data_IF_665778388271
#
_entry.id   IF_665778388271
#
_cell.length_a   1.000
_cell.length_b   1.000
_cell.length_c   1.000
_cell.angle_alpha   90.00
_cell.angle_beta   90.00
_cell.angle_gamma   90.00
#
_symmetry.space_group_name_H-M   'P 1'
#
loop_
_entity.id
_entity.type
_entity.pdbx_description
1 polymer ?
#
# COMPACT_ATOMS: atom_id res chain seq x y z
N UNK A 1 -32.18 13.74 -2.09
CA UNK A 1 -32.09 13.35 -0.94
C UNK A 1 -30.80 13.27 0.23
N UNK A 2 -31.25 13.90 1.06
CA UNK A 2 -29.80 14.37 1.79
C UNK A 2 -29.76 13.05 3.20
N UNK A 3 -29.16 12.09 3.26
CA UNK A 3 -29.51 11.21 4.53
C UNK A 3 -28.27 11.33 5.04
N UNK A 4 -29.03 12.79 6.17
CA UNK A 4 -28.17 12.81 7.47
C UNK A 4 -28.33 11.46 8.76
N UNK A 5 -28.11 10.53 9.04
CA UNK A 5 -28.31 9.19 9.19
C UNK A 5 -27.23 9.49 10.15
N UNK A 6 -27.01 9.08 11.86
CA UNK A 6 -25.30 9.20 12.50
C UNK A 6 -24.77 8.04 11.59
N UNK A 7 -23.38 8.94 11.87
CA UNK A 7 -22.23 8.03 11.26
C UNK A 7 -21.65 7.05 12.08
N UNK A 8 -22.67 5.61 11.90
CA UNK A 8 -22.24 4.00 12.26
C UNK A 8 -21.08 4.36 12.16
N UNK A 9 -20.28 3.61 13.69
CA UNK A 9 -19.06 3.38 13.86
C UNK A 9 -18.63 2.16 12.33
N UNK A 10 -17.97 2.49 11.49
CA UNK A 10 -17.23 2.05 10.37
C UNK A 10 -17.07 0.93 10.71
N UNK A 11 -18.18 -0.39 10.36
CA UNK A 11 -17.83 -1.76 10.18
C UNK A 11 -16.45 -2.05 9.96
N UNK A 12 -15.27 -2.05 10.72
CA UNK A 12 -14.78 -2.54 10.10
C UNK A 12 -14.40 -4.27 9.52
N UNK A 13 -14.43 -4.47 8.52
CA UNK A 13 -14.63 -5.46 7.77
C UNK A 13 -13.26 -6.20 8.28
N UNK A 14 -13.40 -7.39 9.12
CA UNK A 14 -11.84 -7.72 9.44
C UNK A 14 -11.28 -8.33 8.55
N UNK A 15 -9.97 -7.61 8.19
CA UNK A 15 -8.90 -8.13 7.05
C UNK A 15 -9.24 -9.31 6.44
N UNK A 16 -9.93 -9.86 5.62
CA UNK A 16 -10.13 -10.33 5.11
C UNK A 16 -8.44 -11.43 4.75
N UNK A 17 -8.30 -12.73 5.25
CA UNK A 17 -7.26 -13.37 5.87
C UNK A 17 -5.82 -13.31 4.81
N UNK A 18 -5.38 -11.32 5.19
CA UNK A 18 -3.97 -11.73 5.20
C UNK A 18 -3.39 -11.95 6.15
N UNK A 19 -3.94 -12.75 7.66
CA UNK A 19 -2.97 -13.06 8.45
C UNK A 19 -2.74 -14.60 8.21
N UNK A 20 -3.47 -14.92 7.44
CA UNK A 20 -3.04 -16.52 6.74
C UNK A 20 -2.31 -16.77 5.56
N UNK A 21 -1.82 -15.47 4.94
CA UNK A 21 -1.43 -15.20 3.80
C UNK A 21 0.39 -15.43 4.02
N UNK A 22 0.75 -16.52 3.90
CA UNK A 22 2.00 -17.03 3.48
C UNK A 22 2.92 -16.74 2.38
N UNK A 23 3.50 -15.78 2.07
CA UNK A 23 4.41 -15.57 1.04
C UNK A 23 5.00 -17.08 0.30
N UNK A 24 5.17 -17.30 -1.23
CA UNK A 24 5.71 -18.07 -1.44
C UNK A 24 7.08 -18.10 -1.56
N UNK A 25 8.09 -19.18 -1.55
CA UNK A 25 9.42 -19.19 -1.46
C UNK A 25 9.64 -18.04 -3.18
N UNK A 26 10.79 -17.45 -2.41
CA UNK A 26 11.47 -16.92 -3.76
C UNK A 26 12.13 -17.64 -4.53
N UNK A 27 11.81 -17.40 -5.91
CA UNK A 27 12.27 -18.80 -6.85
C UNK A 27 13.36 -18.13 -7.69
N UNK A 28 14.36 -16.52 -6.78
CA UNK A 28 15.40 -16.27 -7.42
C UNK A 28 16.46 -16.22 -6.08
N UNK A 29 17.59 -16.69 -6.82
CA UNK A 29 19.10 -16.31 -6.02
C UNK A 29 19.53 -15.33 -5.90
N UNK A 30 20.19 -15.02 -4.49
CA UNK A 30 20.73 -13.97 -4.56
C UNK A 30 22.32 -14.00 -3.74
N UNK A 31 23.31 -12.75 -3.87
CA UNK A 31 24.52 -12.84 -3.91
C UNK A 31 24.44 -12.87 -2.27
N UNK A 32 25.08 -13.82 -1.78
CA UNK A 32 24.91 -14.00 -0.14
C UNK A 32 25.98 -13.02 0.05
N UNK A 33 26.95 -12.55 -0.32
CA UNK A 33 28.25 -11.70 0.19
C UNK A 33 27.62 -10.27 0.76
N UNK A 34 26.50 -9.55 0.27
CA UNK A 34 25.83 -8.36 0.25
C UNK A 34 25.17 -8.41 1.50
N UNK A 35 25.30 -9.46 2.15
CA UNK A 35 24.47 -10.06 3.54
C UNK A 35 25.16 -10.35 4.50
N UNK A 36 26.49 -11.05 4.06
CA UNK A 36 28.01 -11.34 5.13
C UNK A 36 28.30 -10.29 5.37
N UNK A 37 28.71 -9.19 4.75
CA UNK A 37 28.83 -7.84 4.76
C UNK A 37 28.42 -7.16 5.99
N UNK A 38 26.97 -7.05 5.78
CA UNK A 38 25.80 -6.76 7.01
C UNK A 38 26.10 -7.30 8.14
N UNK A 39 26.55 -6.27 9.28
CA UNK A 39 26.27 -6.19 10.72
C UNK A 39 24.68 -7.05 11.02
N UNK A 40 24.99 -7.74 12.19
CA UNK A 40 23.25 -8.26 13.20
C UNK A 40 23.02 -7.13 13.70
N UNK A 41 22.03 -7.40 13.15
CA UNK A 41 20.47 -6.93 13.91
C UNK A 41 19.41 -5.99 12.82
N UNK A 42 18.82 -5.39 13.59
CA UNK A 42 17.67 -4.75 12.12
C UNK A 42 18.30 -3.22 12.04
N UNK A 43 17.91 -2.90 10.31
CA UNK A 43 18.34 -2.19 9.72
C UNK A 43 17.16 -1.29 9.18
N UNK A 44 17.73 0.07 9.38
CA UNK A 44 16.08 0.50 8.15
C UNK A 44 17.10 1.51 7.39
N UNK A 45 16.13 2.45 6.08
CA UNK A 45 16.70 2.89 5.45
C UNK A 45 15.62 3.38 4.84
N UNK A 46 15.72 4.86 4.01
CA UNK A 46 14.93 5.03 2.90
C UNK A 46 14.81 4.92 1.69
N UNK A 47 13.98 4.79 0.76
CA UNK A 47 13.34 4.06 -0.22
C UNK A 47 12.82 5.11 -0.98
N UNK A 48 12.80 5.28 -2.47
CA UNK A 48 12.49 5.67 -3.20
C UNK A 48 10.86 4.81 -3.33
N UNK A 49 9.45 5.39 -3.63
CA UNK A 49 8.55 4.68 -4.64
C UNK A 49 8.27 4.25 -5.83
N UNK A 50 9.08 4.88 -6.65
CA UNK A 50 9.30 4.61 -7.48
C UNK A 50 10.36 3.35 -7.92
N UNK A 51 10.74 2.28 -6.98
CA UNK A 51 11.64 1.04 -6.90
C UNK A 51 10.75 0.16 -6.54
N UNK A 52 10.87 -1.08 -7.20
CA UNK A 52 10.37 -1.97 -6.48
C UNK A 52 11.57 -3.07 -6.13
N UNK A 53 11.58 -2.88 -4.52
CA UNK A 53 12.47 -3.55 -3.70
C UNK A 53 12.80 -5.36 -3.73
N UNK A 54 13.85 -5.85 -4.56
CA UNK A 54 13.86 -7.43 -4.20
C UNK A 54 13.87 -8.23 -2.91
N UNK A 55 13.00 -8.78 -2.57
CA UNK A 55 13.32 -9.33 -1.07
C UNK A 55 14.49 -9.93 -0.66
N UNK A 56 15.30 -10.32 -1.46
CA UNK A 56 16.95 -10.96 -1.00
C UNK A 56 17.66 -9.96 -1.07
N UNK A 57 17.60 -8.73 -1.69
CA UNK A 57 18.76 -7.74 -2.09
C UNK A 57 18.98 -7.06 -0.26
N UNK A 58 19.99 -6.28 -0.30
CA UNK A 58 20.58 -5.36 0.43
C UNK A 58 20.06 -4.19 0.00
N UNK A 59 19.43 -2.74 0.50
CA UNK A 59 19.32 -1.97 -0.16
C UNK A 59 20.92 -1.12 0.00
N UNK A 60 20.77 -0.55 -1.48
CA UNK A 60 22.16 -0.43 -1.69
C UNK A 60 22.46 1.47 -1.22
N UNK A 61 21.17 1.94 -0.74
CA UNK A 61 20.75 3.68 -0.22
C UNK A 61 20.81 3.12 0.95
N UNK A 62 21.68 3.77 2.35
CA UNK A 62 21.04 3.70 3.77
C UNK A 62 21.06 5.29 4.27
N UNK A 63 20.34 5.92 3.46
CA UNK A 63 19.64 7.15 3.52
C UNK A 63 18.37 7.27 4.67
N UNK A 64 19.18 8.06 5.68
CA UNK A 64 18.12 8.66 7.21
C UNK A 64 17.06 9.50 7.35
N UNK A 65 17.34 10.29 6.53
CA UNK A 65 16.62 11.40 6.07
C UNK A 65 16.01 11.80 4.87
N UNK A 66 14.12 12.01 5.06
CA UNK A 66 13.77 12.15 3.63
C UNK A 66 12.64 13.17 3.87
N UNK A 67 12.38 14.29 3.06
CA UNK A 67 11.64 15.19 2.44
C UNK A 67 10.93 15.16 1.21
N UNK A 68 9.66 16.03 2.14
CA UNK A 68 8.57 16.45 0.36
C UNK A 68 8.31 17.36 0.46
N UNK A 69 7.66 17.97 -0.49
CA UNK A 69 6.79 19.04 -0.47
C UNK A 69 5.19 18.86 -0.86
N UNK A 70 4.33 19.17 0.02
CA UNK A 70 3.36 18.61 -0.32
C UNK A 70 1.98 19.73 -0.09
N UNK A 71 0.73 19.54 -0.21
CA UNK A 71 -0.34 20.68 -0.36
C UNK A 71 -1.03 20.47 0.58
N UNK A 72 -1.63 21.38 1.61
CA UNK A 72 -2.95 20.73 2.54
C UNK A 72 -4.02 20.09 1.88
N UNK A 73 -4.29 19.38 2.88
CA UNK A 73 -5.24 17.84 2.15
C UNK A 73 -4.85 16.82 1.09
N UNK A 74 -2.79 16.65 0.84
CA UNK A 74 -3.15 15.97 0.35
C UNK A 74 -2.49 14.60 1.34
N UNK A 75 -2.48 13.61 0.43
CA UNK A 75 -1.68 12.23 0.84
C UNK A 75 -0.35 12.25 0.25
N UNK A 76 0.13 12.45 1.10
CA UNK A 76 1.74 12.08 0.67
C UNK A 76 2.77 10.12 1.03
N UNK A 77 2.98 9.54 0.41
CA UNK A 77 3.70 7.92 0.64
C UNK A 77 5.15 7.80 0.63
N UNK A 78 5.26 7.49 0.98
CA UNK A 78 6.82 7.16 1.48
C UNK A 78 6.97 5.27 1.56
N UNK A 79 8.57 5.09 1.38
CA UNK A 79 8.59 3.89 1.54
C UNK A 79 10.47 3.64 2.62
N UNK A 80 9.63 3.58 3.79
CA UNK A 80 10.93 2.45 4.51
C UNK A 80 11.40 1.15 4.26
N UNK A 81 12.63 1.14 4.30
CA UNK A 81 13.06 -0.58 3.97
C UNK A 81 13.16 -0.96 5.60
N UNK A 82 13.30 -2.46 6.09
CA UNK A 82 13.24 -2.50 7.31
C UNK A 82 13.96 -4.11 6.70
N UNK A 83 15.57 -4.21 6.83
CA UNK A 83 16.32 -5.29 6.87
C UNK A 83 17.38 -5.61 7.73
N UNK A 84 17.03 -7.01 7.66
CA UNK A 84 18.51 -7.90 8.55
C UNK A 84 18.72 -9.04 7.98
N UNK A 85 20.02 -9.52 8.35
CA UNK A 85 20.86 -10.61 7.77
C UNK A 85 20.50 -11.93 9.02
N UNK A 86 20.11 -11.71 10.12
CA UNK A 86 18.94 -13.06 11.11
C UNK A 86 17.64 -12.64 11.42
N UNK A 87 16.83 -13.54 11.28
CA UNK A 87 15.45 -13.43 11.60
C UNK A 87 15.71 -12.43 12.84
N UNK A 88 14.33 -11.66 12.75
CA UNK A 88 14.37 -10.96 13.83
C UNK A 88 12.71 -10.65 13.86
N UNK A 89 11.99 -10.99 15.13
CA UNK A 89 10.76 -10.99 15.49
C UNK A 89 10.00 -9.61 15.97
N UNK A 90 9.14 -9.35 15.44
CA UNK A 90 7.52 -8.76 16.12
C UNK A 90 8.62 -7.65 15.80
N UNK A 91 8.60 -7.26 14.54
CA UNK A 91 9.11 -5.49 14.04
C UNK A 91 7.72 -4.59 13.70
N UNK A 92 7.69 -3.22 14.44
CA UNK A 92 6.67 -2.44 14.36
C UNK A 92 7.22 -1.50 13.80
N UNK A 93 6.20 -1.09 13.24
CA UNK A 93 6.95 0.65 12.78
C UNK A 93 5.50 1.51 13.35
N UNK A 94 6.01 2.43 14.30
CA UNK A 94 5.88 3.28 14.85
C UNK A 94 6.40 4.99 14.21
N UNK A 95 5.03 6.52 14.83
CA UNK A 95 5.50 7.45 14.25
C UNK A 95 5.05 8.26 15.24
N UNK A 96 6.27 9.22 15.19
CA UNK A 96 5.75 10.19 16.18
C UNK A 96 5.11 11.68 15.57
N UNK A 97 4.37 12.77 16.35
CA UNK A 97 3.81 13.40 15.53
C UNK A 97 5.31 14.43 14.46
N UNK A 98 4.71 15.11 13.67
CA UNK A 98 5.06 15.86 13.05
C UNK A 98 5.37 17.13 13.14
N UNK A 99 5.98 17.84 13.98
CA UNK A 99 6.19 19.13 14.59
C UNK A 99 6.57 20.38 13.74
N UNK A 100 5.69 21.48 13.51
CA UNK A 100 6.13 22.67 12.79
C UNK A 100 6.57 23.39 14.28
N UNK A 101 6.59 25.11 13.30
CA UNK A 101 6.85 25.72 14.16
C UNK A 101 5.95 26.21 15.35
N UNK A 102 4.42 26.21 15.19
CA UNK A 102 3.65 26.50 15.41
C UNK A 102 2.23 25.71 15.37
N UNK A 103 2.27 24.74 15.27
CA UNK A 103 1.47 23.41 14.71
C UNK A 103 2.04 21.77 14.69
N UNK A 104 1.15 20.69 15.11
CA UNK A 104 1.75 19.17 15.00
C UNK A 104 0.89 18.79 13.56
N UNK A 105 1.24 17.99 12.91
CA UNK A 105 0.45 16.84 11.97
C UNK A 105 0.42 15.29 13.15
N UNK A 106 -0.35 15.41 13.82
CA UNK A 106 -0.65 14.33 14.75
C UNK A 106 -0.02 12.90 14.07
N UNK A 107 0.63 12.15 15.13
CA UNK A 107 1.19 10.53 14.71
C UNK A 107 -0.28 9.65 14.10
N UNK A 108 -1.54 10.02 14.28
CA UNK A 108 -2.38 9.42 13.93
C UNK A 108 -2.56 9.65 12.49
N UNK A 109 -2.33 11.06 12.12
CA UNK A 109 -2.69 10.91 10.20
C UNK A 109 -1.17 10.60 9.56
N UNK A 110 -0.28 9.77 10.07
CA UNK A 110 0.89 8.72 9.46
C UNK A 110 0.43 7.24 9.88
N UNK A 111 0.25 6.75 8.59
CA UNK A 111 -0.22 5.07 8.77
C UNK A 111 0.85 4.69 7.94
N UNK A 112 1.57 3.17 8.92
CA UNK A 112 2.24 2.54 8.38
C UNK A 112 2.19 1.03 7.94
N UNK A 113 2.03 0.76 6.62
CA UNK A 113 2.11 -0.87 6.28
C UNK A 113 3.01 -1.60 5.89
N UNK A 114 3.14 -2.83 6.40
CA UNK A 114 4.05 -3.75 5.55
C UNK A 114 3.67 -4.05 4.30
N UNK A 115 4.82 -4.14 3.28
CA UNK A 115 4.28 -4.69 1.79
C UNK A 115 4.79 -6.20 1.87
N UNK A 116 3.90 -6.99 1.91
CA UNK A 116 4.17 -8.11 1.48
C UNK A 116 4.71 -8.48 -0.33
N UNK A 117 5.37 -9.40 -0.41
CA UNK A 117 5.59 -9.73 -1.61
C UNK A 117 5.00 -10.95 -2.65
N UNK A 118 4.58 -10.93 -3.63
CA UNK A 118 3.65 -11.35 -4.40
C UNK A 118 4.58 -12.16 -5.46
N UNK A 119 4.23 -13.28 -6.09
CA UNK A 119 4.50 -13.42 -7.56
C UNK A 119 4.21 -12.59 -8.92
N UNK A 120 5.25 -12.36 -9.74
CA UNK A 120 4.88 -11.45 -10.78
C UNK A 120 5.92 -11.94 -11.95
N UNK A 121 5.66 -11.47 -12.86
CA UNK A 121 6.31 -11.32 -13.92
C UNK A 121 6.93 -9.75 -14.46
N UNK A 122 6.62 -8.83 -13.92
CA UNK A 122 6.83 -7.68 -14.00
C UNK A 122 8.29 -7.42 -14.53
N UNK A 123 9.25 -7.68 -14.12
CA UNK A 123 10.95 -7.50 -13.98
C UNK A 123 11.65 -8.29 -15.37
N UNK A 124 10.45 -8.98 -16.05
CA UNK A 124 10.64 -10.13 -17.33
C UNK A 124 10.18 -9.10 -18.21
N UNK A 125 10.94 -8.14 -18.84
CA UNK A 125 10.58 -7.50 -20.50
C UNK A 125 11.23 -8.32 -21.30
N UNK A 126 10.35 -9.23 -22.23
CA UNK A 126 10.69 -10.13 -22.80
C UNK A 126 9.91 -9.31 -24.33
N UNK A 127 10.42 -9.60 -25.46
CA UNK A 127 10.28 -8.88 -26.33
C UNK A 127 8.98 -9.46 -27.02
N UNK A 128 8.40 -11.00 -26.53
CA UNK A 128 7.40 -11.45 -26.98
C UNK A 128 5.73 -11.04 -25.85
N UNK A 129 6.03 -10.09 -24.79
CA UNK A 129 4.86 -9.87 -23.84
C UNK A 129 4.21 -8.70 -25.27
N UNK A 130 3.36 -9.50 -26.29
CA UNK A 130 2.18 -8.99 -27.03
C UNK A 130 0.85 -8.74 -26.32
N UNK A 131 0.63 -8.01 -26.48
CA UNK A 131 -0.56 -7.31 -25.97
C UNK A 131 -1.56 -8.38 -25.49
N UNK A 132 -2.78 -7.30 -24.36
CA UNK A 132 -3.28 -8.37 -23.36
C UNK A 132 -3.94 -9.80 -24.06
N UNK A 133 -4.38 -10.24 -25.34
CA UNK A 133 -5.01 -11.26 -25.65
C UNK A 133 -3.64 -12.91 -25.43
N UNK A 134 -2.19 -12.41 -25.90
CA UNK A 134 -1.24 -13.60 -25.97
C UNK A 134 -1.65 -14.98 -24.20
N UNK A 135 -2.20 -15.10 -24.63
CA UNK A 135 -2.28 -16.17 -23.50
C UNK A 135 -1.53 -17.41 -23.57
N UNK A 136 -0.07 -17.05 -23.29
CA UNK A 136 0.92 -17.58 -23.22
C UNK A 136 0.82 -18.24 -21.90
N UNK A 137 0.92 -19.69 -21.25
CA UNK A 137 0.62 -20.05 -20.04
C UNK A 137 2.07 -19.70 -19.65
N UNK A 138 2.03 -19.07 -18.21
CA UNK A 138 3.01 -18.18 -17.81
C UNK A 138 3.67 -19.45 -16.53
N UNK A 139 5.24 -19.48 -17.26
CA UNK A 139 6.13 -20.27 -17.09
C UNK A 139 6.57 -19.35 -15.38
N UNK A 140 6.11 -20.47 -14.62
CA UNK A 140 6.61 -19.87 -13.09
C UNK A 140 8.36 -19.88 -13.05
N UNK A 141 9.11 -20.48 -13.86
CA UNK A 141 10.15 -20.23 -14.19
C UNK A 141 10.92 -18.09 -14.70
N UNK A 142 10.24 -17.79 -14.85
CA UNK A 142 10.14 -16.43 -15.10
C UNK A 142 9.48 -15.40 -13.57
N UNK A 143 8.89 -16.11 -12.50
CA UNK A 143 7.97 -15.35 -12.08
C UNK A 143 9.48 -14.81 -10.79
N UNK A 144 9.35 -13.70 -10.44
CA UNK A 144 9.54 -13.01 -9.13
C UNK A 144 9.11 -12.32 -8.10
N UNK A 145 9.61 -11.77 -7.07
CA UNK A 145 8.64 -12.15 -6.13
C UNK A 145 8.65 -10.15 -6.17
N UNK A 146 7.55 -9.21 -5.99
CA UNK A 146 7.28 -7.89 -5.82
C UNK A 146 7.04 -7.39 -4.59
N UNK A 147 6.70 -6.63 -4.26
CA UNK A 147 6.71 -5.87 -3.15
C UNK A 147 4.80 -5.35 -3.96
N UNK A 148 3.97 -5.82 -3.47
CA UNK A 148 2.65 -5.19 -4.36
C UNK A 148 1.41 -5.13 -3.02
N UNK A 149 1.24 -6.11 -1.81
CA UNK A 149 0.33 -5.65 -0.81
C UNK A 149 0.64 -5.02 0.28
N UNK A 150 0.14 -4.48 0.45
CA UNK A 150 -0.72 -3.71 1.46
C UNK A 150 -1.03 -4.23 2.50
N UNK A 151 -0.12 -4.61 3.83
CA UNK A 151 -0.47 -5.32 4.72
C UNK A 151 -1.30 -4.46 6.01
N UNK A 152 -2.18 -5.40 6.97
CA UNK A 152 -2.18 -3.95 8.01
C UNK A 152 -2.18 -4.59 9.18
N UNK A 153 -1.48 -5.37 9.06
CA UNK A 153 -1.05 -5.94 10.57
C UNK A 153 0.36 -5.42 11.35
N UNK A 154 -0.31 -4.81 12.37
CA UNK A 154 0.67 -4.06 13.37
C UNK A 154 2.05 -4.50 13.59
N UNK A 155 2.78 -5.72 13.54
CA UNK A 155 4.05 -6.31 13.60
C UNK A 155 3.99 -7.64 12.81
N UNK A 156 5.61 -7.86 12.39
CA UNK A 156 5.94 -8.80 11.42
C UNK A 156 7.13 -9.08 12.04
N UNK A 157 7.16 -10.87 11.41
CA UNK A 157 8.51 -11.31 11.86
C UNK A 157 9.46 -11.22 10.45
N UNK A 158 10.88 -10.89 10.60
CA UNK A 158 11.17 -10.86 9.35
C UNK A 158 12.40 -11.96 8.92
N UNK A 159 12.20 -12.82 8.32
CA UNK A 159 13.10 -13.44 7.83
C UNK A 159 14.62 -12.63 7.82
N UNK A 160 15.80 -13.94 7.77
CA UNK A 160 16.91 -13.63 7.76
C UNK A 160 17.32 -13.46 6.79
N UNK A 161 18.05 -12.24 5.54
CA UNK A 161 18.59 -12.44 4.87
C UNK A 161 17.21 -11.33 3.51
N UNK A 162 16.64 -10.75 4.50
CA UNK A 162 15.50 -10.05 3.38
C UNK A 162 15.25 -8.91 3.99
N UNK A 163 15.14 -7.97 2.99
CA UNK A 163 14.47 -6.76 2.90
C UNK A 163 13.12 -6.94 2.61
N UNK A 164 12.53 -5.95 3.72
CA UNK A 164 10.98 -5.59 3.78
C UNK A 164 10.65 -4.31 3.77
N UNK A 165 10.03 -3.95 2.28
CA UNK A 165 9.28 -2.66 2.47
C UNK A 165 8.10 -2.08 3.30
N UNK A 166 8.08 -0.61 4.05
CA UNK A 166 7.31 -0.93 4.87
C UNK A 166 6.39 0.75 4.01
N UNK A 167 5.14 0.97 3.32
CA UNK A 167 4.94 1.70 2.87
C UNK A 167 4.50 2.58 3.99
N UNK A 168 4.59 3.64 3.90
CA UNK A 168 3.97 5.14 4.92
C UNK A 168 3.37 6.07 4.17
N UNK A 169 1.91 6.66 4.25
CA UNK A 169 1.64 7.36 4.08
C UNK A 169 1.04 8.40 5.05
N UNK A 170 1.40 9.70 4.96
CA UNK A 170 1.13 10.78 5.24
C UNK A 170 -0.39 11.75 5.28
N UNK A 171 -0.74 11.85 6.35
CA UNK A 171 -2.40 12.26 5.60
C UNK A 171 -2.69 14.12 6.44
N UNK A 172 -2.48 15.32 5.10
CA UNK A 172 -2.29 16.79 5.33
C UNK A 172 -3.25 17.09 6.14
N UNK A 173 -3.72 17.02 7.14
CA UNK A 173 -4.90 18.40 7.46
C UNK A 173 -5.13 19.73 6.23
N UNK A 174 -6.45 19.72 6.40
CA UNK A 174 -7.11 21.07 5.28
C UNK A 174 -6.34 22.47 5.79
N UNK A 175 -6.71 22.32 6.80
CA UNK A 175 -6.39 23.66 8.03
C UNK A 175 -5.24 24.08 8.65
N UNK A 176 -4.21 22.96 8.11
CA UNK A 176 -2.74 23.23 8.91
C UNK A 176 -2.16 24.34 8.56
N UNK A 177 -1.29 24.99 9.40
CA UNK A 177 -0.60 26.20 8.95
C UNK A 177 0.77 26.25 7.86
N UNK A 178 0.97 26.59 6.71
CA UNK A 178 2.09 26.32 5.94
C UNK A 178 3.79 26.45 6.51
N UNK A 179 4.59 25.58 6.13
CA UNK A 179 5.86 25.14 6.99
C UNK A 179 6.25 23.87 6.89
N UNK A 180 7.46 23.85 7.69
CA UNK A 180 7.94 22.54 7.94
C UNK A 180 7.49 21.75 8.91
N UNK A 181 7.34 20.56 8.82
CA UNK A 181 6.90 19.65 9.81
C UNK A 181 7.33 18.48 9.37
N UNK A 182 8.39 18.58 10.91
CA UNK A 182 9.87 17.71 11.20
C UNK A 182 8.90 15.99 11.95
N UNK A 183 9.40 14.92 12.13
CA UNK A 183 9.15 14.01 12.83
C UNK A 183 10.18 12.41 12.73
N UNK A 184 9.23 11.90 13.61
CA UNK A 184 10.13 10.24 13.36
C UNK A 184 9.43 9.24 13.08
N UNK A 185 10.26 8.12 12.38
CA UNK A 185 9.70 7.32 11.85
C UNK A 185 10.77 5.41 12.77
N UNK A 186 9.76 5.40 13.78
CA UNK A 186 11.21 3.88 14.52
C UNK A 186 10.69 2.41 13.83
N UNK A 187 11.62 2.02 13.72
CA UNK A 187 11.10 0.52 12.97
C UNK A 187 12.11 -0.17 14.31
N UNK A 188 11.27 -0.88 15.42
CA UNK A 188 11.40 -1.70 16.41
C UNK A 188 11.22 -2.90 16.41
N UNK A 189 12.37 -3.39 17.27
CA UNK A 189 12.36 -5.01 17.36
C UNK A 189 12.05 -5.55 18.53
N UNK A 190 11.39 -6.72 18.71
CA UNK A 190 11.24 -7.12 20.15
C UNK A 190 12.98 -7.36 20.59
N UNK A 191 14.12 -7.16 20.10
CA UNK A 191 15.41 -7.53 21.11
C UNK A 191 15.48 -5.94 21.55
N UNK A 192 14.85 -4.87 21.27
CA UNK A 192 15.35 -3.39 21.96
C UNK A 192 15.88 -2.66 20.71
N UNK A 193 16.19 -3.28 19.83
CA UNK A 193 16.87 -2.46 18.83
C UNK A 193 15.95 -1.28 17.77
N UNK A 194 15.91 -0.42 18.10
CA UNK A 194 14.79 0.81 17.18
C UNK A 194 16.08 1.73 15.92
N UNK A 195 15.53 1.53 15.01
CA UNK A 195 16.12 1.86 14.09
C UNK A 195 15.71 3.71 13.53
N UNK A 196 15.38 4.70 13.50
CA UNK A 196 15.63 5.38 13.60
C UNK A 196 15.54 6.63 12.20
N UNK A 197 13.98 6.78 11.54
CA UNK A 197 14.47 7.43 10.67
C UNK A 197 13.40 8.94 10.05
N UNK A 198 14.07 10.18 9.91
CA UNK A 198 14.00 11.32 9.85
C UNK A 198 12.95 11.69 8.40
N UNK A 199 11.70 11.96 9.01
CA UNK A 199 10.59 12.52 8.01
C UNK A 199 10.10 13.89 8.22
N UNK A 200 10.54 14.96 7.06
CA UNK A 200 9.88 15.90 7.11
C UNK A 200 9.16 16.39 5.65
N UNK A 201 8.02 16.95 5.73
CA UNK A 201 7.04 17.64 4.94
C UNK A 201 6.83 19.14 5.27
N UNK A 202 7.30 19.61 3.91
CA UNK A 202 7.12 21.10 3.56
C UNK A 202 5.93 21.54 2.74
N UNK A 203 4.67 22.16 3.79
CA UNK A 203 3.27 22.13 4.09
C UNK A 203 3.38 23.27 2.87
N UNK A 204 2.75 23.48 1.54
CA UNK A 204 2.61 24.59 1.24
C UNK A 204 1.15 25.54 1.29
N UNK A 205 1.16 26.25 1.12
CA UNK A 205 -0.02 27.42 1.29
C UNK A 205 -0.90 27.51 0.11
N UNK A 206 -1.58 26.04 -0.43
CA UNK A 206 -2.46 25.20 -1.49
C UNK A 206 -2.92 24.60 -0.61
N UNK A 207 -4.15 24.42 -1.06
CA UNK A 207 -4.84 23.35 -0.93
C UNK A 207 -5.49 22.52 -1.98
N UNK A 208 -5.60 21.57 -1.86
CA UNK A 208 -6.04 20.11 -3.01
C UNK A 208 -7.52 20.22 -2.49
N UNK A 209 -7.95 20.46 -4.21
CA UNK A 209 -9.85 20.72 -4.37
C UNK A 209 -10.12 19.42 -3.76
N UNK A 210 -11.06 19.63 -3.17
CA UNK A 210 -11.89 18.39 -2.76
C UNK A 210 -12.31 17.40 -3.90
N UNK A 211 -12.66 15.73 -3.85
CA UNK A 211 -12.39 15.43 -4.99
C UNK A 211 -13.70 15.34 -6.10
N UNK A 212 -14.99 16.01 -5.28
CA UNK A 212 -15.81 16.24 -5.88
C UNK A 212 -15.96 17.22 -7.13
N UNK A 213 -14.76 17.84 -6.83
CA UNK A 213 -14.70 19.74 -7.70
C UNK A 213 -13.22 19.42 -8.64
N UNK A 214 -12.62 18.02 -8.71
CA UNK A 214 -11.84 17.81 -9.78
C UNK A 214 -12.07 18.01 -11.26
N UNK A 215 -11.57 18.67 -11.70
CA UNK A 215 -11.91 19.24 -13.09
C UNK A 215 -11.63 17.50 -14.31
N UNK A 216 -10.87 17.05 -14.10
CA UNK A 216 -10.41 15.84 -14.70
C UNK A 216 -11.28 14.64 -14.49
N UNK A 217 -12.27 13.61 -15.70
CA UNK A 217 -12.76 12.76 -15.26
C UNK A 217 -12.13 11.34 -15.21
N UNK A 218 -12.08 10.68 -14.11
CA UNK A 218 -11.67 9.56 -13.90
C UNK A 218 -12.69 8.75 -13.68
N UNK A 219 -12.47 7.74 -14.54
CA UNK A 219 -13.41 5.92 -14.47
C UNK A 219 -12.72 5.00 -14.13
N UNK A 220 -12.74 4.59 -13.12
CA UNK A 220 -12.47 3.03 -12.75
C UNK A 220 -13.49 2.01 -12.93
N UNK A 221 -13.81 1.27 -13.82
CA UNK A 221 -14.24 0.25 -14.39
C UNK A 221 -14.51 -0.63 -13.07
N UNK A 222 -15.98 -0.62 -12.28
CA UNK A 222 -16.43 -1.48 -11.57
C UNK A 222 -16.94 -3.43 -11.77
N UNK A 223 -16.56 -4.23 -11.00
CA UNK A 223 -17.13 -5.15 -11.53
C UNK A 223 -17.53 -5.82 -10.26
N UNK A 224 -18.98 -5.69 -9.85
CA UNK A 224 -20.32 -5.53 -8.94
C UNK A 224 -19.66 -7.45 -8.52
N UNK A 225 -19.75 -7.76 -9.88
CA UNK A 225 -20.45 -9.50 -9.74
C UNK A 225 -18.56 -10.11 -8.93
N UNK A 226 -17.36 -9.30 -9.06
CA UNK A 226 -16.69 -9.80 -8.01
C UNK A 226 -16.86 -9.61 -6.68
N UNK A 227 -17.12 -8.14 -6.37
CA UNK A 227 -17.28 -7.74 -4.98
C UNK A 227 -18.64 -8.88 -4.39
N UNK A 228 -19.53 -9.05 -5.11
CA UNK A 228 -20.85 -10.34 -4.90
C UNK A 228 -19.47 -11.69 -5.11
N UNK A 229 -18.85 -11.99 -5.39
CA UNK A 229 -17.59 -13.14 -5.30
C UNK A 229 -16.95 -13.24 -4.18
N UNK A 230 -16.48 -12.38 -3.60
CA UNK A 230 -15.76 -12.01 -2.58
C UNK A 230 -16.65 -12.22 -1.06
N UNK A 231 -17.76 -11.40 -0.72
CA UNK A 231 -18.48 -10.97 0.12
C UNK A 231 -19.59 -11.86 0.15
N UNK A 232 -20.23 -12.89 -0.92
CA UNK A 232 -21.15 -13.85 -0.81
C UNK A 232 -22.38 -13.34 -0.25
N UNK A 233 -22.75 -12.19 -0.83
CA UNK A 233 -24.26 -11.84 -0.60
C UNK A 233 -25.21 -12.48 -1.77
N UNK A 234 -26.09 -12.48 -2.09
CA UNK A 234 -27.10 -12.88 -3.15
C UNK A 234 -26.92 -11.29 -4.12
N UNK A 235 -26.88 -11.61 -5.42
CA UNK A 235 -26.82 -10.54 -6.18
C UNK A 235 -27.66 -9.93 -6.42
N UNK A 236 -27.29 -8.68 -6.45
CA UNK A 236 -28.20 -7.54 -6.47
C UNK A 236 -29.35 -7.49 -4.97
N UNK A 237 -29.45 -7.88 -4.28
CA UNK A 237 -29.78 -7.70 -2.69
C UNK A 237 -29.52 -6.46 -2.52
N UNK A 238 -30.19 -6.35 -2.06
CA UNK A 238 -29.97 -5.13 -0.87
C UNK A 238 -28.21 -5.16 0.01
N UNK A 239 -28.36 -5.48 0.57
CA UNK A 239 -27.08 -6.41 1.17
C UNK A 239 -25.62 -6.27 0.00
N UNK A 240 -25.98 -6.89 -1.16
CA UNK A 240 -24.99 -6.24 -2.37
C UNK A 240 -24.72 -5.53 -2.56
N UNK A 241 -26.04 -4.11 -2.43
CA UNK A 241 -26.21 -2.59 -2.60
C UNK A 241 -24.76 -2.15 -1.51
N UNK A 242 -25.47 -2.42 -0.35
CA UNK A 242 -24.55 -2.27 1.05
C UNK A 242 -22.91 -1.93 0.67
N UNK A 243 -22.75 -3.51 0.91
CA UNK A 243 -21.34 -3.46 -0.10
C UNK A 243 -20.70 -2.47 -1.10
N UNK A 244 -21.01 -2.93 -2.19
CA UNK A 244 -21.20 -1.98 -3.11
C UNK A 244 -20.62 -0.26 -2.60
N UNK A 245 -21.86 0.18 -1.95
CA UNK A 245 -21.91 1.61 -1.31
C UNK A 245 -20.37 2.31 -0.37
N UNK A 246 -19.87 1.14 0.21
CA UNK A 246 -18.44 1.49 0.73
C UNK A 246 -17.55 1.18 -0.48
N UNK A 247 -17.68 0.48 -1.46
CA UNK A 247 -16.57 0.49 -2.78
C UNK A 247 -16.98 2.17 -2.90
N UNK A 248 -17.67 2.33 -3.76
CA UNK A 248 -18.32 3.33 -4.90
C UNK A 248 -17.96 5.09 -3.44
N UNK A 249 -17.71 4.71 -2.37
CA UNK A 249 -17.07 5.59 -1.65
C UNK A 249 -15.87 6.09 -1.61
N UNK A 250 -14.81 5.26 -1.88
CA UNK A 250 -13.32 4.88 -1.73
C UNK A 250 -13.35 5.81 -3.10
N UNK A 251 -13.82 5.29 -4.08
CA UNK A 251 -13.75 5.37 -5.41
C UNK A 251 -14.10 7.11 -5.83
N UNK A 252 -15.00 7.44 -4.82
CA UNK A 252 -15.44 8.89 -4.80
C UNK A 252 -14.20 9.59 -4.10
N UNK A 253 -13.87 9.17 -3.14
CA UNK A 253 -12.75 9.89 -2.41
C UNK A 253 -11.48 9.96 -3.24
N UNK A 254 -11.33 9.15 -4.23
CA UNK A 254 -10.25 8.71 -5.08
C UNK A 254 -10.37 9.86 -6.53
N UNK A 255 -11.71 10.58 -6.14
CA UNK A 255 -12.35 11.42 -7.36
C UNK A 255 -13.11 11.07 -8.36
N UNK A 256 -12.87 9.75 -8.79
CA UNK A 256 -14.43 9.03 -9.21
C UNK A 256 -16.09 9.62 -9.10
N UNK A 257 -16.50 10.39 -10.32
CA UNK A 257 -17.77 10.82 -10.15
C UNK A 257 -19.24 10.02 -10.73
N UNK A 258 -18.75 8.98 -11.37
CA UNK A 258 -19.69 7.96 -12.23
C UNK A 258 -19.19 6.84 -11.98
N UNK A 259 -20.26 6.01 -12.22
CA UNK A 259 -20.12 4.79 -11.71
C UNK A 259 -20.52 4.08 -13.12
N UNK A 260 -19.53 3.38 -13.33
CA UNK A 260 -19.45 2.61 -14.56
C UNK A 260 -19.26 0.95 -14.11
N UNK A 261 -20.48 0.39 -14.05
CA UNK A 261 -20.76 -0.99 -14.13
C UNK A 261 -21.23 -1.95 -15.02
N UNK A 262 -21.13 -3.33 -15.09
CA UNK A 262 -22.13 -3.98 -16.90
C UNK A 262 -22.71 -4.91 -15.96
N UNK A 263 -23.97 -4.37 -16.11
CA UNK A 263 -25.08 -5.36 -15.74
C UNK A 263 -25.52 -6.30 -16.35
N UNK A 264 -25.21 -7.42 -16.32
CA UNK A 264 -25.26 -8.48 -17.25
C UNK A 264 -26.13 -9.50 -16.48
N UNK A 265 -27.33 -9.72 -17.19
CA UNK A 265 -28.31 -11.07 -16.62
C UNK A 265 -27.91 -12.25 -17.51
N UNK A 266 -26.94 -13.33 -16.71
CA UNK A 266 -26.54 -14.81 -17.74
C UNK A 266 -25.99 -14.31 -19.13
N UNK A 267 -25.30 -13.94 -18.94
CA UNK A 267 -24.10 -14.14 -20.14
C UNK A 267 -23.43 -15.31 -20.02
N UNK A 268 -23.48 -16.39 -20.52
CA UNK A 268 -22.25 -17.19 -20.04
C UNK A 268 -20.54 -17.26 -20.56
N UNK A 269 -20.41 -16.07 -21.22
CA UNK A 269 -19.31 -15.85 -20.88
C UNK A 269 -18.80 -14.55 -20.96
N UNK A 270 -19.30 -13.95 -20.24
CA UNK A 270 -18.63 -12.56 -19.45
C UNK A 270 -17.93 -12.76 -17.97
N UNK A 271 -18.93 -14.08 -17.45
CA UNK A 271 -17.74 -14.04 -15.94
C UNK A 271 -16.63 -14.49 -15.80
N UNK A 272 -16.18 -15.31 -17.19
CA UNK A 272 -14.93 -15.57 -16.61
C UNK A 272 -13.61 -14.48 -17.26
N UNK A 273 -14.19 -13.49 -18.17
CA UNK A 273 -13.59 -12.43 -18.41
C UNK A 273 -13.00 -11.23 -17.27
N UNK A 274 -14.59 -10.98 -16.91
CA UNK A 274 -13.99 -9.68 -16.16
C UNK A 274 -13.48 -10.56 -14.60
N UNK A 275 -13.68 -11.86 -14.43
CA UNK A 275 -12.60 -11.74 -13.11
C UNK A 275 -11.51 -11.66 -13.09
N UNK A 276 -10.69 -11.43 -14.34
CA UNK A 276 -8.82 -10.94 -14.29
C UNK A 276 -8.89 -9.46 -14.42
N UNK A 277 -9.87 -8.92 -14.42
CA UNK A 277 -9.56 -6.98 -14.61
C UNK A 277 -9.47 -6.43 -13.34
N UNK A 278 -9.44 -7.08 -12.38
CA UNK A 278 -9.28 -6.64 -10.80
C UNK A 278 -7.91 -6.80 -10.32
#
# INVERSE_FOLDING_TARGET
LLFSGPISAQKVYPAYGLNDFVETADPETYDSKQWDDLSSGLHAAWGSIDTLYKKGNVPANKIKQTKAVVWKGEKVNFIALAYTKNEIKDVKCVTSDLKGISSIIPAGNVKSNFVRYTLSDKFKISDEILACAARTPHKTENSHLVPDVLDYIPQMTIPGRTTRPIWITVEIPRDIPSGEYTGEIFIRSAAGEDQILSLTVEVLDHIVPAPKNWQFHLDLWQNCVSVKRYHKPTLWSDEHFEILAEYFKILADAGQKVCTAVINHGGQSFDDWYESMI
#
